data_IF_607360231403
#
_entry.id   IF_607360231403
#
_cell.length_a   1.000
_cell.length_b   1.000
_cell.length_c   1.000
_cell.angle_alpha   90.00
_cell.angle_beta   90.00
_cell.angle_gamma   90.00
#
_symmetry.space_group_name_H-M   'P 1'
#
loop_
_entity.id
_entity.type
_entity.pdbx_description
1 polymer ?
#
# COMPACT_ATOMS: atom_id res chain seq x y z
N UNK A 1 -17.32 -2.12 11.84
CA UNK A 1 -16.52 -1.73 13.61
C UNK A 1 -15.53 -1.41 12.91
N UNK A 2 -15.45 0.04 13.14
CA UNK A 2 -14.10 0.74 12.29
C UNK A 2 -13.10 0.59 13.37
N UNK A 3 -12.11 0.42 12.76
CA UNK A 3 -11.01 0.39 13.91
C UNK A 3 -10.25 1.48 14.44
N UNK A 4 -10.41 1.79 15.92
CA UNK A 4 -10.47 3.17 16.46
C UNK A 4 -8.58 3.54 16.18
N UNK A 5 -8.16 2.96 15.95
CA UNK A 5 -6.71 3.56 15.41
C UNK A 5 -6.23 4.29 14.05
N UNK A 6 -7.16 3.77 13.02
CA UNK A 6 -7.36 4.58 11.80
C UNK A 6 -7.81 6.35 11.84
N UNK A 7 -6.83 6.75 10.91
CA UNK A 7 -7.16 7.91 11.18
C UNK A 7 -8.50 8.63 10.41
N UNK A 8 -9.15 8.29 9.86
CA UNK A 8 -10.64 7.85 9.17
C UNK A 8 -11.66 7.93 10.76
N UNK A 9 -10.43 7.30 11.85
CA UNK A 9 -11.83 7.37 12.87
C UNK A 9 -11.82 7.87 13.87
N UNK A 10 -10.86 9.16 13.53
CA UNK A 10 -10.60 10.73 14.74
C UNK A 10 -10.71 11.68 13.47
N UNK A 11 -11.00 11.91 12.46
CA UNK A 11 -10.85 13.13 11.35
C UNK A 11 -11.69 12.77 10.27
N UNK A 12 -12.73 13.53 9.44
CA UNK A 12 -13.59 12.96 8.64
C UNK A 12 -12.09 13.12 7.24
N UNK A 13 -12.09 11.81 6.57
CA UNK A 13 -11.25 12.12 5.41
C UNK A 13 -11.94 12.25 4.21
N UNK A 14 -12.92 12.11 4.24
CA UNK A 14 -14.18 11.80 3.51
C UNK A 14 -13.83 13.61 2.50
N UNK A 15 -13.67 14.40 3.47
CA UNK A 15 -13.71 16.12 3.29
C UNK A 15 -12.92 16.64 1.67
N UNK A 16 -12.17 16.18 1.65
CA UNK A 16 -11.09 16.16 0.33
C UNK A 16 -11.98 15.68 -1.13
N UNK A 17 -11.70 16.73 -1.93
CA UNK A 17 -12.65 16.29 -3.46
C UNK A 17 -12.02 14.79 -3.43
N UNK A 18 -10.55 14.90 -3.60
CA UNK A 18 -9.57 14.06 -4.12
C UNK A 18 -9.08 12.89 -3.02
N UNK A 19 -9.57 11.88 -3.18
CA UNK A 19 -9.35 10.68 -1.94
C UNK A 19 -9.04 9.68 -2.67
N UNK A 20 -6.97 9.28 -2.99
CA UNK A 20 -6.82 8.37 -3.44
C UNK A 20 -5.61 7.69 -1.98
N UNK A 21 -5.40 6.11 -2.81
CA UNK A 21 -5.39 5.15 -2.01
C UNK A 21 -4.02 4.50 -3.07
N UNK A 22 -3.01 4.51 -2.50
CA UNK A 22 -1.87 3.45 -3.05
C UNK A 22 -1.86 2.62 -2.45
N UNK A 23 -1.38 1.51 -3.39
CA UNK A 23 -0.99 0.12 -2.93
C UNK A 23 0.15 -0.27 -3.85
N UNK A 24 1.15 -0.40 -2.67
CA UNK A 24 2.56 -0.33 -3.15
C UNK A 24 3.03 -2.39 -2.98
N UNK A 25 2.95 -2.78 -3.62
CA UNK A 25 3.32 -4.26 -3.72
C UNK A 25 1.30 -5.08 -3.36
N UNK A 26 0.64 -4.73 -4.55
CA UNK A 26 -0.65 -5.11 -4.14
C UNK A 26 -1.06 -6.42 -3.80
N UNK A 27 -0.21 -7.43 -4.52
CA UNK A 27 -0.66 -8.91 -4.66
C UNK A 27 -1.57 -8.71 -5.31
N UNK A 28 -2.55 -9.71 -4.70
CA UNK A 28 -4.18 -10.10 -5.43
C UNK A 28 -5.19 -9.50 -5.13
N UNK A 29 -5.94 -9.04 -5.80
CA UNK A 29 -7.04 -7.92 -5.71
C UNK A 29 -7.81 -8.11 -4.51
N UNK A 30 -8.12 -9.24 -4.20
CA UNK A 30 -8.71 -9.50 -2.90
C UNK A 30 -8.19 -9.40 -1.57
N UNK A 31 -6.88 -8.91 -1.29
CA UNK A 31 -6.04 -8.53 -0.61
C UNK A 31 -6.11 -7.17 0.00
N UNK A 32 -4.98 -6.24 0.14
CA UNK A 32 -5.29 -4.61 0.71
C UNK A 32 -6.27 -4.13 -0.35
N UNK A 33 -6.09 -4.33 -1.75
CA UNK A 33 -7.55 -2.82 -2.52
C UNK A 33 -8.67 -3.69 -2.01
N UNK A 34 -9.10 -4.50 -1.77
CA UNK A 34 -10.70 -4.88 -1.50
C UNK A 34 -10.43 -4.72 0.09
N UNK A 35 -9.68 -4.70 1.29
CA UNK A 35 -10.00 -3.97 2.35
C UNK A 35 -9.91 -3.01 2.72
N UNK A 36 -9.21 -1.87 1.68
CA UNK A 36 -9.12 -0.58 2.13
C UNK A 36 -10.50 -0.29 1.43
N UNK A 37 -10.81 -0.32 -0.27
CA UNK A 37 -11.97 -0.33 -0.84
C UNK A 37 -13.67 -0.40 0.29
N UNK A 38 -12.96 -1.62 0.90
CA UNK A 38 -14.51 -1.43 1.82
C UNK A 38 -14.62 -0.99 3.51
N UNK A 39 -13.30 -1.55 3.89
CA UNK A 39 -13.15 -1.65 5.19
C UNK A 39 -12.74 -0.13 6.01
N UNK A 40 -11.78 0.51 4.99
CA UNK A 40 -11.58 1.62 5.47
C UNK A 40 -12.69 2.90 5.48
N UNK A 41 -11.98 3.71 6.27
CA UNK A 41 -13.35 4.75 6.62
C UNK A 41 -13.34 5.99 5.32
N UNK A 42 -13.35 5.48 4.12
CA UNK A 42 -13.20 6.34 3.07
C UNK A 42 -13.47 6.18 1.87
N UNK A 43 -14.55 6.94 1.40
CA UNK A 43 -14.30 6.57 -0.12
C UNK A 43 -13.55 7.19 -1.42
N UNK A 44 -12.64 6.42 -1.18
CA UNK A 44 -11.73 6.94 -2.17
C UNK A 44 -12.11 6.74 -3.62
N UNK A 45 -11.66 8.06 -4.11
CA UNK A 45 -11.92 8.42 -5.77
C UNK A 45 -10.68 7.61 -6.88
N UNK A 46 -9.58 7.54 -6.24
CA UNK A 46 -8.84 7.00 -7.26
C UNK A 46 -8.11 5.61 -6.21
N UNK A 47 -7.79 4.55 -6.96
CA UNK A 47 -6.69 3.61 -6.65
C UNK A 47 -5.75 3.48 -7.32
N UNK A 48 -4.32 3.42 -7.25
CA UNK A 48 -3.28 2.95 -7.77
C UNK A 48 -2.49 2.05 -7.46
N UNK A 49 -2.86 0.67 -7.86
CA UNK A 49 -2.24 -0.16 -7.43
C UNK A 49 -0.56 -0.87 -8.14
N UNK A 50 0.41 -1.04 -7.15
CA UNK A 50 1.56 -2.03 -7.82
C UNK A 50 1.77 -3.00 -7.42
N UNK A 51 2.20 -3.92 -8.69
CA UNK A 51 2.56 -5.24 -8.84
C UNK A 51 3.62 -5.95 -9.71
N UNK A 52 4.81 -6.40 -9.53
CA UNK A 52 5.35 -5.93 -10.13
C UNK A 52 5.39 -7.57 -11.04
N UNK A 53 4.77 -9.11 -10.37
CA UNK A 53 3.95 -10.09 -11.36
C UNK A 53 2.51 -9.68 -11.87
N UNK A 54 2.78 -9.76 -12.81
CA UNK A 54 1.39 -9.58 -13.89
C UNK A 54 0.36 -10.71 -13.85
N UNK A 55 0.73 -12.08 -13.04
CA UNK A 55 0.02 -13.62 -12.72
C UNK A 55 -1.05 -13.01 -11.35
N UNK A 56 -0.26 -12.01 -10.15
CA UNK A 56 -0.94 -12.02 -9.04
C UNK A 56 -2.25 -11.08 -9.42
N UNK A 57 -2.18 -9.72 -9.85
CA UNK A 57 -3.14 -8.81 -9.99
C UNK A 57 -3.69 -8.53 -11.00
N UNK A 58 -4.84 -8.93 -11.03
CA UNK A 58 -5.94 -8.70 -12.40
C UNK A 58 -7.22 -8.13 -11.79
N UNK A 59 -7.68 -7.57 -12.75
CA UNK A 59 -9.07 -6.49 -12.15
C UNK A 59 -10.20 -7.70 -12.46
N UNK A 60 -10.99 -8.31 -11.51
CA UNK A 60 -12.27 -9.37 -11.77
C UNK A 60 -13.08 -8.40 -12.30
N UNK A 61 -14.38 -9.32 -13.26
CA UNK A 61 -14.99 -8.68 -13.76
C UNK A 61 -16.04 -8.38 -13.27
N UNK A 62 -16.99 -7.55 -13.52
CA UNK A 62 -17.88 -7.06 -12.98
C UNK A 62 -18.74 -8.00 -12.53
N UNK A 63 -19.75 -7.89 -11.39
CA UNK A 63 -20.32 -8.75 -10.54
C UNK A 63 -20.03 -10.04 -9.82
N UNK A 64 -18.39 -10.61 -10.84
CA UNK A 64 -17.72 -11.72 -10.38
C UNK A 64 -17.59 -11.74 -9.13
N UNK A 65 -17.75 -13.27 -8.32
CA UNK A 65 -16.73 -13.38 -7.08
C UNK A 65 -15.37 -13.33 -7.62
N UNK A 66 -14.54 -12.58 -6.36
CA UNK A 66 -12.88 -12.44 -6.25
C UNK A 66 -12.88 -14.08 -5.91
N UNK A 67 -11.78 -15.10 -6.92
CA UNK A 67 -11.97 -16.69 -7.02
C UNK A 67 -10.31 -16.33 -6.68
N UNK A 68 -9.68 -15.66 -6.19
CA UNK A 68 -8.44 -15.02 -6.19
C UNK A 68 -7.84 -15.64 -4.18
N UNK A 69 -8.94 -15.59 -3.93
CA UNK A 69 -9.50 -16.31 -2.56
C UNK A 69 -8.96 -17.45 -2.38
N UNK A 70 -8.11 -18.54 -3.19
CA UNK A 70 -7.61 -19.61 -3.52
C UNK A 70 -6.27 -19.85 -2.95
N UNK A 71 -5.48 -18.53 -2.82
CA UNK A 71 -4.15 -18.50 -2.13
C UNK A 71 -3.98 -18.51 -0.99
N UNK A 72 -4.96 -19.19 0.05
CA UNK A 72 -5.05 -19.43 1.25
C UNK A 72 -4.02 -20.00 1.56
N UNK A 73 -2.96 -19.98 1.88
CA UNK A 73 -1.61 -21.01 2.86
C UNK A 73 -2.23 -20.58 4.05
N UNK A 74 -1.71 -21.49 4.70
CA UNK A 74 -2.32 -21.96 6.15
C UNK A 74 -1.79 -20.34 7.25
N UNK A 75 -1.34 -19.69 6.58
CA UNK A 75 -0.65 -18.36 7.32
C UNK A 75 -1.67 -17.17 7.00
N UNK A 76 -2.19 -17.26 5.59
CA UNK A 76 -2.63 -15.66 5.00
C UNK A 76 -3.87 -15.70 6.40
N UNK A 77 -3.99 -14.77 7.13
CA UNK A 77 -5.54 -14.21 7.68
C UNK A 77 -5.93 -13.38 6.05
N UNK A 78 -6.83 -14.35 5.52
CA UNK A 78 -7.92 -13.79 4.24
C UNK A 78 -8.81 -12.48 5.15
N UNK A 79 -8.10 -11.45 4.89
CA UNK A 79 -8.80 -10.26 5.42
C UNK A 79 -10.48 -10.34 3.83
N UNK A 80 -10.43 -11.55 3.40
CA UNK A 80 -11.31 -11.89 2.83
C UNK A 80 -12.83 -11.52 2.86
N UNK A 81 -13.28 -10.13 2.95
CA UNK A 81 -14.58 -9.64 2.93
C UNK A 81 -15.36 -10.96 2.26
N UNK A 82 -15.74 -12.02 2.58
CA UNK A 82 -16.94 -12.85 1.23
C UNK A 82 -17.88 -12.04 2.00
N UNK A 83 -17.78 -10.88 0.34
CA UNK A 83 -19.19 -10.47 0.01
C UNK A 83 -19.85 -11.35 -0.72
N UNK A 84 -21.22 -11.68 -0.55
CA UNK A 84 -21.95 -12.06 -1.51
C UNK A 84 -22.67 -11.64 -2.78
N UNK A 85 -22.25 -10.13 -2.73
CA UNK A 85 -22.44 -9.62 -3.87
C UNK A 85 -21.51 -9.01 -5.54
N UNK A 86 -20.89 -9.85 -5.00
CA UNK A 86 -19.54 -9.80 -6.21
C UNK A 86 -18.91 -8.39 -6.15
N UNK A 87 -18.13 -7.84 -7.23
CA UNK A 87 -17.32 -6.66 -6.70
C UNK A 87 -18.08 -5.70 -7.95
N UNK A 88 -18.47 -4.84 -7.21
CA UNK A 88 -19.44 -3.50 -7.70
C UNK A 88 -18.37 -2.61 -8.95
N UNK A 89 -19.44 -2.61 -10.19
CA UNK A 89 -18.71 -1.73 -11.42
C UNK A 89 -18.40 -0.60 -11.00
N UNK A 90 -18.55 0.05 -9.85
CA UNK A 90 -18.59 1.70 -9.46
C UNK A 90 -16.70 1.54 -8.47
N UNK A 91 -16.51 0.29 -7.88
CA UNK A 91 -15.32 0.21 -7.74
C UNK A 91 -13.92 -0.31 -8.72
N UNK A 92 -14.74 -1.74 -9.66
CA UNK A 92 -13.15 -1.63 -10.25
C UNK A 92 -13.11 -0.22 -11.45
N UNK A 93 -13.99 0.79 -12.07
CA UNK A 93 -13.62 2.05 -12.55
C UNK A 93 -13.06 3.23 -11.65
N UNK A 94 -12.24 2.36 -10.37
CA UNK A 94 -11.11 3.97 -9.86
C UNK A 94 -10.16 3.35 -9.15
N UNK A 95 -10.25 1.85 -9.86
CA UNK A 95 -8.47 1.45 -10.16
C UNK A 95 -7.39 1.12 -11.54
N UNK A 96 -6.20 1.89 -11.17
CA UNK A 96 -5.66 2.32 -12.06
C UNK A 96 -4.40 0.92 -11.64
N UNK A 97 -4.18 -0.16 -12.29
CA UNK A 97 -3.54 -0.88 -12.10
C UNK A 97 -1.87 -0.69 -13.01
N UNK A 98 -0.74 -0.85 -12.32
CA UNK A 98 0.89 -0.80 -12.56
C UNK A 98 1.47 -1.79 -12.42
N UNK A 99 1.88 -2.33 -13.66
CA UNK A 99 2.76 -3.52 -13.58
C UNK A 99 3.79 -3.06 -13.64
N UNK A 100 4.62 -3.05 -12.84
CA UNK A 100 5.86 -2.21 -12.14
C UNK A 100 6.07 -2.36 -10.72
N UNK A 101 7.39 -2.28 -10.85
CA UNK A 101 8.30 -2.94 -9.53
C UNK A 101 8.53 -0.86 -8.75
N UNK A 102 8.04 -1.42 -7.59
CA UNK A 102 8.06 0.41 -6.81
C UNK A 102 9.87 0.43 -5.95
N UNK A 103 10.04 1.58 -6.86
CA UNK A 103 11.66 2.15 -6.11
C UNK A 103 11.67 3.71 -6.00
N UNK A 104 12.58 3.69 -5.26
CA UNK A 104 13.75 4.86 -4.98
C UNK A 104 14.08 5.68 -6.55
N UNK A 105 13.97 5.29 -7.59
CA UNK A 105 14.55 5.31 -8.96
C UNK A 105 13.51 4.89 -9.87
N UNK A 106 13.86 5.80 -11.09
CA UNK A 106 13.30 5.00 -12.37
C UNK A 106 13.95 4.19 -13.42
N UNK A 107 13.40 3.00 -13.43
CA UNK A 107 14.26 2.15 -14.69
C UNK A 107 13.43 1.80 -15.68
N UNK A 108 13.21 1.93 -16.80
CA UNK A 108 12.34 1.36 -17.75
C UNK A 108 12.95 -0.27 -18.05
N UNK A 109 13.50 -0.64 -18.01
CA UNK A 109 14.63 -1.86 -18.24
C UNK A 109 14.09 -2.86 -17.25
N UNK A 110 14.07 -2.58 -16.04
CA UNK A 110 13.62 -3.27 -15.03
C UNK A 110 12.51 -3.13 -14.41
N UNK A 111 11.36 -2.03 -14.98
CA UNK A 111 9.70 -1.23 -15.01
C UNK A 111 10.24 -1.03 -13.89
N UNK A 112 11.10 -0.03 -13.04
CA UNK A 112 10.94 0.17 -11.88
C UNK A 112 10.49 1.69 -11.68
N UNK A 113 9.54 2.03 -11.02
CA UNK A 113 9.13 3.46 -10.89
C UNK A 113 9.46 3.95 -9.88
N UNK A 114 9.88 5.01 -10.11
CA UNK A 114 9.86 6.13 -8.61
C UNK A 114 8.95 6.74 -8.33
N UNK A 115 8.31 6.34 -6.75
CA UNK A 115 7.03 6.66 -6.62
C UNK A 115 6.92 8.22 -6.16
N UNK A 116 7.84 8.57 -5.44
CA UNK A 116 8.03 9.94 -5.08
C UNK A 116 7.80 10.68 -6.30
N UNK A 117 8.37 10.82 -7.45
CA UNK A 117 8.31 11.11 -8.08
C UNK A 117 6.52 11.33 -8.90
N UNK A 118 6.32 9.84 -9.10
CA UNK A 118 4.94 9.29 -9.40
C UNK A 118 3.78 10.34 -8.66
N UNK A 119 3.78 10.27 -7.48
CA UNK A 119 3.14 10.75 -6.02
C UNK A 119 3.35 12.65 -6.63
N UNK A 120 4.72 12.85 -6.60
CA UNK A 120 4.40 14.51 -6.76
C UNK A 120 4.13 14.80 -8.31
N UNK A 121 4.95 14.45 -9.37
CA UNK A 121 4.82 14.93 -10.57
C UNK A 121 3.70 14.08 -11.60
N UNK A 122 3.46 12.34 -11.38
CA UNK A 122 2.50 12.10 -12.47
C UNK A 122 0.61 12.24 -11.79
N UNK A 123 0.82 12.06 -10.33
CA UNK A 123 -0.66 11.95 -10.18
C UNK A 123 -0.79 13.79 -9.05
N UNK A 124 0.65 14.24 -9.31
CA UNK A 124 0.01 15.83 -8.43
C UNK A 124 -0.58 15.83 -7.16
N UNK A 125 -0.26 14.84 -6.18
CA UNK A 125 -1.00 15.11 -5.19
C UNK A 125 -0.08 16.92 -4.13
N UNK A 126 -1.08 16.73 -3.39
CA UNK A 126 -0.97 17.74 -2.71
C UNK A 126 -1.73 17.51 -1.39
N UNK A 127 -1.13 18.36 -0.52
CA UNK A 127 -1.61 18.06 0.94
C UNK A 127 -3.52 18.59 2.03
N UNK A 128 -3.78 19.12 0.33
CA UNK A 128 -5.37 18.82 0.46
C UNK A 128 -6.29 17.99 0.29
N UNK A 129 -5.29 17.18 -0.78
CA UNK A 129 -5.91 15.91 -0.90
C UNK A 129 -5.88 14.60 -0.01
N UNK A 130 -6.79 13.59 0.51
CA UNK A 130 -6.47 12.28 1.51
C UNK A 130 -5.92 11.84 0.16
N UNK A 131 -4.72 11.28 0.92
CA UNK A 131 -3.98 9.75 0.52
C UNK A 131 -3.24 8.78 1.79
N UNK A 132 -3.98 7.70 1.17
CA UNK A 132 -3.65 6.95 2.14
C UNK A 132 -2.68 5.55 0.91
N UNK A 133 -1.75 5.17 2.12
CA UNK A 133 -0.59 4.39 1.41
C UNK A 133 -0.30 2.79 2.24
N UNK A 134 -0.63 1.77 1.79
CA UNK A 134 -0.01 1.04 2.35
C UNK A 134 1.11 0.39 1.57
N UNK A 135 2.37 0.06 2.01
CA UNK A 135 3.81 0.27 1.70
C UNK A 135 4.21 -1.43 1.65
N UNK A 136 4.29 -2.99 0.91
CA UNK A 136 4.67 -3.93 1.43
C UNK A 136 5.75 -4.13 -0.24
N UNK A 137 6.69 -4.03 -0.20
CA UNK A 137 7.38 -4.09 -1.84
C UNK A 137 8.76 -5.21 -0.98
N UNK A 138 9.01 -5.72 -0.08
CA UNK A 138 9.85 -6.47 -0.54
C UNK A 138 11.50 -6.33 -0.19
N UNK A 139 11.36 -5.37 1.34
CA UNK A 139 12.80 -4.86 1.21
C UNK A 139 12.93 -3.07 0.46
N UNK A 140 12.12 -2.68 -0.36
CA UNK A 140 12.32 -1.55 -1.19
C UNK A 140 11.80 -0.57 -0.15
N UNK A 141 11.06 -0.76 0.57
CA UNK A 141 10.49 0.23 1.81
C UNK A 141 11.91 1.05 2.19
N UNK A 142 12.78 0.47 2.65
CA UNK A 142 14.05 1.16 3.53
C UNK A 142 14.49 2.58 2.69
N UNK A 143 14.91 2.25 1.36
CA UNK A 143 15.50 3.47 0.60
C UNK A 143 14.58 4.78 0.43
N UNK A 144 12.91 4.31 0.31
CA UNK A 144 12.01 4.95 -0.01
C UNK A 144 11.70 5.68 1.11
N UNK A 145 11.38 4.98 2.21
CA UNK A 145 11.39 6.03 3.28
C UNK A 145 12.29 6.60 4.52
N UNK A 146 13.50 6.38 4.14
CA UNK A 146 14.64 7.28 4.50
C UNK A 146 14.62 8.82 3.77
N UNK A 147 14.26 8.10 2.47
CA UNK A 147 14.21 9.72 1.54
C UNK A 147 13.08 10.30 2.15
N UNK A 148 11.78 9.74 2.33
CA UNK A 148 10.79 10.37 2.94
C UNK A 148 10.84 11.21 3.88
N UNK A 149 11.57 11.30 5.00
CA UNK A 149 11.59 11.23 6.17
C UNK A 149 12.59 12.75 5.98
N UNK A 150 13.38 12.39 5.27
CA UNK A 150 13.96 14.44 4.71
C UNK A 150 13.33 15.13 3.88
N UNK A 151 11.93 14.54 3.48
CA UNK A 151 11.24 15.36 2.67
C UNK A 151 10.05 15.84 3.06
N UNK A 152 9.76 17.24 4.19
CA UNK A 152 8.46 17.10 4.35
C UNK A 152 8.05 17.59 3.79
N UNK A 153 7.49 17.80 2.68
CA UNK A 153 6.24 17.76 1.57
C UNK A 153 5.63 16.39 1.55
N UNK A 154 6.46 14.99 1.24
CA UNK A 154 6.01 13.81 1.72
C UNK A 154 4.83 13.49 2.88
N UNK A 155 5.80 14.15 4.11
CA UNK A 155 5.08 13.78 5.42
C UNK A 155 3.84 14.90 4.91
N UNK A 156 4.00 16.24 4.88
CA UNK A 156 2.39 16.92 4.36
C UNK A 156 1.52 16.08 3.01
N UNK A 157 1.79 15.30 2.35
CA UNK A 157 0.75 14.53 1.41
C UNK A 157 0.52 13.59 2.14
N UNK A 158 1.22 12.43 2.53
CA UNK A 158 0.83 10.92 2.83
C UNK A 158 -0.09 11.35 4.44
N UNK A 159 -1.72 11.29 4.62
CA UNK A 159 -2.20 11.06 5.70
C UNK A 159 -1.97 10.28 6.39
N UNK A 160 -2.34 8.74 5.98
CA UNK A 160 -1.98 7.79 6.40
C UNK A 160 -1.23 6.69 5.63
N UNK A 161 0.00 6.11 6.46
CA UNK A 161 0.97 5.10 5.99
C UNK A 161 0.63 3.45 7.03
N UNK A 162 0.42 2.58 6.10
CA UNK A 162 0.85 1.07 6.88
C UNK A 162 1.32 0.91 5.82
N UNK A 163 2.42 0.04 6.29
CA UNK A 163 3.92 -0.51 6.18
C UNK A 163 3.89 -1.64 6.89
N UNK A 164 4.60 -2.26 5.85
CA UNK A 164 4.84 -3.92 6.05
C UNK A 164 6.86 -3.86 6.31
N UNK A 165 7.27 -4.11 7.29
CA UNK A 165 8.77 -3.49 6.94
C UNK A 165 10.05 -5.03 7.44
N UNK A 166 10.21 -5.19 5.91
CA UNK A 166 10.82 -6.50 5.75
C UNK A 166 12.51 -6.15 6.36
N UNK A 167 12.86 -7.12 7.13
CA UNK A 167 14.13 -7.13 8.00
C UNK A 167 14.28 -8.79 7.65
N UNK A 168 15.55 -9.27 8.35
CA UNK A 168 16.07 -10.33 8.16
C UNK A 168 15.39 -11.33 9.54
N UNK A 169 14.59 -11.78 8.92
CA UNK A 169 14.32 -13.11 9.88
C UNK A 169 14.32 -14.58 9.30
N UNK A 170 14.31 -15.61 10.15
CA UNK A 170 14.87 -16.88 9.44
C UNK A 170 13.37 -17.28 8.50
N UNK A 171 12.12 -16.74 9.00
CA UNK A 171 11.01 -17.32 7.48
C UNK A 171 11.53 -16.45 6.18
N UNK A 172 11.68 -15.48 6.67
CA UNK A 172 12.50 -14.85 4.99
C UNK A 172 13.38 -15.33 4.09
N UNK A 173 14.40 -15.97 4.84
CA UNK A 173 15.02 -16.86 3.85
C UNK A 173 14.71 -18.06 2.94
N UNK A 174 13.32 -18.20 2.98
CA UNK A 174 12.63 -19.02 2.55
C UNK A 174 12.40 -18.56 1.26
N UNK A 175 11.71 -17.45 1.11
CA UNK A 175 11.41 -16.33 0.10
C UNK A 175 12.59 -15.89 -0.38
N UNK A 176 13.81 -16.07 -0.59
CA UNK A 176 15.09 -15.09 -0.88
C UNK A 176 14.93 -14.00 -0.54
N UNK A 177 14.24 -13.38 0.77
CA UNK A 177 14.51 -11.87 0.85
C UNK A 177 15.62 -11.37 1.71
N UNK A 178 16.19 -12.57 1.87
CA UNK A 178 17.58 -12.11 3.19
C UNK A 178 18.84 -11.25 2.19
N UNK A 179 18.78 -10.98 0.94
CA UNK A 179 19.48 -9.80 0.09
C UNK A 179 19.04 -8.94 0.25
N UNK A 180 18.05 -8.21 1.07
CA UNK A 180 17.76 -7.03 1.10
C UNK A 180 18.46 -5.93 2.39
N UNK A 181 19.58 -6.48 2.45
CA UNK A 181 20.78 -5.88 3.95
C UNK A 181 20.25 -6.62 5.08
N UNK A 182 21.42 -6.64 6.14
CA UNK A 182 20.83 -7.63 7.38
C UNK A 182 20.46 -6.26 8.23
N UNK A 183 19.30 -6.24 7.79
CA UNK A 183 18.03 -5.24 8.91
C UNK A 183 17.94 -6.31 10.09
N UNK A 184 17.66 -5.33 11.29
CA UNK A 184 17.29 -6.71 12.89
C UNK A 184 15.55 -6.02 12.31
N UNK A 185 14.89 -6.66 13.68
CA UNK A 185 13.54 -5.86 14.31
C UNK A 185 13.64 -5.06 14.99
N UNK A 186 14.90 -4.63 15.68
CA UNK A 186 15.02 -3.36 16.51
C UNK A 186 15.33 -1.84 15.47
N UNK A 187 16.03 -2.66 14.15
CA UNK A 187 15.92 -1.52 13.04
C UNK A 187 14.52 -0.85 12.51
N UNK A 188 13.78 -2.37 12.42
CA UNK A 188 12.12 -1.87 11.66
C UNK A 188 11.66 -1.36 12.44
N UNK A 189 11.38 -1.55 14.03
CA UNK A 189 10.85 -1.04 14.86
C UNK A 189 11.04 0.67 15.11
N UNK A 190 12.68 1.04 15.18
CA UNK A 190 13.44 2.49 14.91
C UNK A 190 12.50 3.23 13.50
N UNK A 191 12.81 2.51 12.61
CA UNK A 191 12.46 3.10 11.24
C UNK A 191 10.67 3.83 11.54
N UNK A 192 9.89 3.04 12.27
CA UNK A 192 8.27 3.02 12.42
C UNK A 192 8.53 4.69 13.10
N UNK A 193 9.35 4.82 14.68
CA UNK A 193 9.34 5.53 15.51
C UNK A 193 9.92 6.47 14.47
N UNK A 194 10.43 6.63 14.16
CA UNK A 194 11.16 8.19 13.05
C UNK A 194 10.49 8.07 12.09
N UNK A 195 9.64 7.51 11.45
CA UNK A 195 8.44 8.04 10.74
C UNK A 195 7.79 9.16 11.17
N UNK A 196 7.20 8.64 12.56
CA UNK A 196 6.61 9.20 13.20
C UNK A 196 6.77 10.71 13.75
N UNK A 197 8.34 10.59 14.39
CA UNK A 197 8.94 11.51 14.53
C UNK A 197 8.65 12.74 13.31
N UNK A 198 8.91 12.06 12.30
CA UNK A 198 8.96 12.86 10.87
C UNK A 198 7.59 13.44 10.45
N UNK A 199 6.70 13.12 11.56
CA UNK A 199 5.06 13.71 11.13
C UNK A 199 4.45 12.77 10.57
N UNK A 200 4.57 11.43 10.34
CA UNK A 200 3.88 9.96 9.40
C UNK A 200 2.94 9.60 10.25
N UNK A 201 1.68 9.60 10.25
CA UNK A 201 0.65 9.16 11.20
C UNK A 201 1.10 7.29 10.47
N UNK A 202 1.63 6.31 11.03
CA UNK A 202 2.58 5.17 10.16
C UNK A 202 2.00 3.84 11.61
N UNK A 203 1.27 3.12 10.68
CA UNK A 203 1.29 1.84 11.65
C UNK A 203 1.84 0.44 10.55
N UNK A 204 2.33 -0.13 11.29
CA UNK A 204 2.74 -2.08 10.99
C UNK A 204 1.39 -2.34 10.20
N UNK A 205 2.06 -2.58 9.01
CA UNK A 205 1.17 -3.55 8.22
C UNK A 205 1.55 -5.30 8.44
N UNK A 206 0.30 -6.24 8.88
CA UNK A 206 1.10 -7.79 9.04
C UNK A 206 0.85 -8.32 7.87
#
# INVERSE_FOLDING_TARGET
HVLPWLLGSHVDVNQAKRRVYLDLGANAFSTSITWFMRMYPCDFTEVHAFEIDPNLLRIPSPGSFDEATNYAGPNHFSLSVKSRSGVPAWMLSRIHLYNKFVSDFDDEENKAVNITRFIKEELRLHPHDTVVVKMDIEGSEWPILTRWMQDPEMAAIVDELFVEVHYDHPSMHAYHWARFAPRTRDDALRLLAELRWHGFYVHAWP
#
